data_IF_242159921285
#
_entry.id   IF_242159921285
#
_cell.length_a   1.000
_cell.length_b   1.000
_cell.length_c   1.000
_cell.angle_alpha   90.00
_cell.angle_beta   90.00
_cell.angle_gamma   90.00
#
_symmetry.space_group_name_H-M   'P 1'
#
loop_
_entity.id
_entity.type
_entity.pdbx_description
1 polymer ?
#
# COMPACT_ATOMS: atom_id res chain seq x y z
N UNK A 1 9.21 15.80 -28.33
CA UNK A 1 8.60 15.26 -27.04
C UNK A 1 9.87 15.22 -26.07
N UNK A 2 11.17 15.07 -26.29
CA UNK A 2 11.73 15.10 -24.69
C UNK A 2 11.93 16.72 -24.04
N UNK A 3 11.57 17.62 -25.08
CA UNK A 3 12.13 18.94 -24.14
C UNK A 3 10.59 19.10 -23.50
N UNK A 4 9.31 18.51 -23.37
CA UNK A 4 7.87 18.70 -22.66
C UNK A 4 8.17 17.78 -21.70
N UNK A 5 8.99 16.70 -21.74
CA UNK A 5 8.91 15.84 -20.72
C UNK A 5 9.80 16.26 -19.52
N UNK A 6 10.96 17.17 -19.94
CA UNK A 6 12.18 17.87 -19.24
C UNK A 6 11.95 18.44 -18.49
N UNK A 7 10.67 19.77 -19.04
CA UNK A 7 10.27 20.95 -18.17
C UNK A 7 8.86 20.31 -17.27
N UNK A 8 7.94 19.03 -17.52
CA UNK A 8 7.59 18.63 -16.62
C UNK A 8 8.28 18.22 -15.43
N UNK A 9 9.60 17.22 -15.59
CA UNK A 9 10.43 16.70 -14.76
C UNK A 9 10.75 17.97 -13.76
N UNK A 10 11.00 18.85 -14.39
CA UNK A 10 11.82 20.16 -13.36
C UNK A 10 10.37 21.07 -12.68
N UNK A 11 9.22 21.19 -13.17
CA UNK A 11 8.49 21.93 -12.92
C UNK A 11 7.64 21.24 -11.65
N UNK A 12 7.56 20.02 -11.89
CA UNK A 12 6.46 18.44 -10.82
C UNK A 12 7.28 18.29 -9.95
N UNK A 13 8.31 18.31 -10.44
CA UNK A 13 9.71 17.41 -9.19
C UNK A 13 9.19 17.41 -7.55
N UNK A 14 8.92 16.50 -6.69
CA UNK A 14 8.61 16.28 -5.42
C UNK A 14 9.03 15.11 -4.87
N UNK A 15 9.09 14.83 -3.36
CA UNK A 15 9.26 13.66 -2.83
C UNK A 15 8.13 13.49 -2.09
N UNK A 16 7.62 11.83 -2.64
CA UNK A 16 6.29 11.15 -2.06
C UNK A 16 7.51 10.28 -0.98
N UNK A 17 6.49 10.45 0.29
CA UNK A 17 6.12 9.93 1.41
C UNK A 17 5.54 8.83 1.83
N UNK A 18 5.92 7.43 1.93
CA UNK A 18 4.95 6.52 1.70
C UNK A 18 5.50 5.34 3.44
N UNK A 19 4.79 5.35 4.07
CA UNK A 19 5.23 4.39 4.98
C UNK A 19 4.21 3.14 5.17
N UNK A 20 4.65 2.01 4.97
CA UNK A 20 4.01 0.76 4.79
C UNK A 20 3.94 0.49 6.18
N UNK A 21 3.34 -0.57 6.68
CA UNK A 21 3.08 -1.84 7.46
C UNK A 21 2.00 -0.67 8.75
N UNK A 22 0.83 -0.21 7.83
CA UNK A 22 -0.12 0.40 9.21
C UNK A 22 -1.21 -0.31 9.47
N UNK A 23 -0.93 -0.41 10.55
CA UNK A 23 -1.46 -1.64 11.53
C UNK A 23 -2.40 -1.48 12.76
N UNK A 24 -3.30 -2.17 13.24
CA UNK A 24 -3.72 -1.75 14.29
C UNK A 24 -2.97 -2.34 15.56
N UNK A 25 -2.48 -3.40 14.88
CA UNK A 25 -0.94 -3.71 15.61
C UNK A 25 0.64 -2.94 15.24
N UNK A 26 1.06 -2.31 15.91
CA UNK A 26 2.24 -1.67 15.37
C UNK A 26 2.94 -0.54 16.66
N UNK A 27 4.40 -0.56 16.28
CA UNK A 27 5.11 0.30 17.16
C UNK A 27 4.24 1.98 16.92
N UNK A 28 3.23 2.17 18.17
CA UNK A 28 2.80 3.35 18.42
C UNK A 28 3.19 4.28 18.65
N UNK A 29 4.25 4.43 19.10
CA UNK A 29 5.27 5.41 19.82
C UNK A 29 6.01 5.84 18.60
N UNK A 30 6.70 5.21 18.07
CA UNK A 30 7.49 5.76 16.56
C UNK A 30 6.40 6.27 15.69
N UNK A 31 5.10 5.69 15.54
CA UNK A 31 3.86 6.19 14.53
C UNK A 31 3.91 7.72 15.30
N UNK A 32 3.73 7.93 16.52
CA UNK A 32 3.17 9.26 17.03
C UNK A 32 4.43 10.22 16.56
N UNK A 33 5.67 9.81 16.67
CA UNK A 33 6.45 10.79 16.48
C UNK A 33 6.95 11.03 14.79
N UNK A 34 6.46 10.04 14.19
CA UNK A 34 6.66 10.46 12.68
C UNK A 34 5.18 11.27 12.37
N UNK A 35 3.91 10.86 12.93
CA UNK A 35 2.68 12.32 12.83
C UNK A 35 3.75 13.31 13.03
N UNK A 36 3.92 13.96 14.14
CA UNK A 36 4.53 14.91 14.83
C UNK A 36 5.38 15.50 13.85
N UNK A 37 5.64 14.95 13.29
CA UNK A 37 7.11 15.45 12.15
C UNK A 37 6.91 15.80 10.47
N UNK A 38 5.28 14.65 10.04
CA UNK A 38 4.73 15.30 9.31
C UNK A 38 4.02 17.14 9.37
N UNK A 39 3.45 16.57 10.82
CA UNK A 39 2.63 17.72 10.57
C UNK A 39 3.52 19.42 10.40
N UNK A 40 4.65 18.98 11.21
CA UNK A 40 5.69 19.82 12.00
C UNK A 40 5.98 20.55 10.34
N UNK A 41 6.07 19.57 9.22
CA UNK A 41 7.05 20.33 8.16
C UNK A 41 5.66 20.22 7.07
N UNK A 42 4.39 20.12 7.23
CA UNK A 42 3.33 20.43 6.47
C UNK A 42 3.32 18.59 5.24
N UNK A 43 3.83 18.05 5.98
CA UNK A 43 4.15 16.71 4.83
C UNK A 43 2.78 16.03 4.90
N UNK A 44 2.00 15.38 3.50
CA UNK A 44 0.72 14.68 3.39
C UNK A 44 1.46 13.56 3.05
N UNK A 45 1.63 12.35 3.96
CA UNK A 45 2.54 10.86 3.17
C UNK A 45 1.13 10.15 2.55
N UNK A 46 1.52 9.31 2.18
CA UNK A 46 0.77 7.87 1.86
C UNK A 46 0.83 6.71 2.58
N UNK A 47 -0.31 6.25 3.60
CA UNK A 47 0.29 5.43 4.03
C UNK A 47 -0.59 4.09 3.89
N UNK A 48 0.49 3.21 4.03
CA UNK A 48 -0.32 1.43 3.61
C UNK A 48 -0.76 0.70 4.76
N UNK A 49 -2.22 0.85 5.12
CA UNK A 49 -3.01 0.54 5.26
C UNK A 49 -3.13 -1.17 5.70
N UNK A 50 -3.01 -2.18 6.32
CA UNK A 50 -3.26 -3.46 6.35
C UNK A 50 -4.42 -3.93 6.93
N UNK A 51 -5.71 -3.85 6.28
CA UNK A 51 -6.76 -3.91 7.09
C UNK A 51 -7.17 -5.32 7.95
N UNK A 52 -7.05 -6.49 7.75
CA UNK A 52 -6.84 -7.36 8.63
C UNK A 52 -5.60 -8.18 9.26
N UNK A 53 -4.51 -7.34 9.79
CA UNK A 53 -3.40 -8.08 10.31
C UNK A 53 -2.94 -9.42 10.70
N UNK A 54 -2.63 -10.26 10.28
CA UNK A 54 -2.33 -11.48 10.76
C UNK A 54 -0.70 -11.67 10.70
N UNK A 55 -0.09 -10.94 10.76
CA UNK A 55 1.58 -11.19 10.85
C UNK A 55 2.01 -11.05 12.23
N UNK A 56 2.30 -12.06 12.32
CA UNK A 56 2.93 -12.48 14.20
C UNK A 56 3.98 -11.47 14.52
N UNK A 57 5.06 -10.82 13.83
CA UNK A 57 5.77 -9.55 13.88
C UNK A 57 4.75 -8.12 14.73
N UNK A 58 4.12 -7.94 13.84
CA UNK A 58 3.11 -7.08 14.17
C UNK A 58 2.17 -7.08 15.54
N UNK A 59 1.60 -8.33 15.16
CA UNK A 59 1.24 -8.59 16.61
C UNK A 59 1.35 -8.67 18.04
N UNK A 60 2.76 -9.02 17.78
CA UNK A 60 3.32 -8.76 18.95
C UNK A 60 3.09 -7.60 19.82
N UNK A 61 2.68 -6.27 18.44
CA UNK A 61 2.74 -4.82 19.69
C UNK A 61 1.19 -4.84 19.82
N UNK A 62 0.90 -4.25 20.94
CA UNK A 62 -0.60 -3.58 21.49
C UNK A 62 -1.31 -3.64 20.64
N UNK A 63 -2.57 -3.70 20.80
CA UNK A 63 -3.75 -3.60 19.82
C UNK A 63 -4.21 -2.14 20.12
N UNK A 64 -4.67 -1.38 19.02
CA UNK A 64 -5.51 0.18 19.26
C UNK A 64 -6.44 -0.22 18.75
N UNK A 65 -7.43 0.19 19.85
CA UNK A 65 -8.93 -0.53 20.03
C UNK A 65 -9.47 0.92 19.10
N UNK A 66 -8.91 2.25 18.90
CA UNK A 66 -9.48 3.40 17.87
C UNK A 66 -8.87 3.24 16.70
N UNK A 67 -8.25 2.24 16.33
CA UNK A 67 -7.05 2.32 15.21
C UNK A 67 -7.80 3.04 13.68
N UNK A 68 -8.98 2.16 13.39
CA UNK A 68 -10.08 2.96 12.03
C UNK A 68 -10.48 4.67 12.55
N UNK A 69 -10.97 5.29 13.46
CA UNK A 69 -10.93 6.22 13.67
C UNK A 69 -9.54 6.76 13.70
N UNK A 70 -8.14 6.91 14.01
CA UNK A 70 -7.21 6.90 13.80
C UNK A 70 -6.89 6.80 11.99
N UNK A 71 -6.74 6.20 11.34
CA UNK A 71 -7.11 6.00 9.78
C UNK A 71 -8.11 6.83 9.19
N UNK A 72 -8.91 6.95 9.67
CA UNK A 72 -10.34 8.13 8.89
C UNK A 72 -9.88 9.86 9.44
N UNK A 73 -8.62 9.49 10.60
CA UNK A 73 -8.43 11.31 11.47
C UNK A 73 -7.27 11.28 10.13
N UNK A 74 -6.43 10.85 9.99
CA UNK A 74 -5.46 11.01 8.73
C UNK A 74 -5.64 11.23 7.58
N UNK A 75 -6.46 10.28 6.99
CA UNK A 75 -7.84 10.64 5.57
C UNK A 75 -8.12 12.41 5.66
N UNK A 76 -8.85 12.62 6.75
CA UNK A 76 -9.28 13.99 7.15
C UNK A 76 -7.92 15.30 6.73
N UNK A 77 -6.95 14.79 7.30
CA UNK A 77 -5.48 15.58 7.15
C UNK A 77 -5.32 15.46 6.10
N UNK A 78 -5.68 14.93 4.92
CA UNK A 78 -5.43 15.02 3.80
C UNK A 78 -4.22 13.92 3.20
N UNK A 79 -4.20 12.96 3.92
CA UNK A 79 -3.11 11.78 4.03
C UNK A 79 -3.79 10.69 2.86
N UNK A 80 -3.04 10.33 2.00
CA UNK A 80 -3.56 9.51 1.21
C UNK A 80 -2.73 7.84 2.34
N UNK A 81 -4.88 7.09 1.73
CA UNK A 81 -4.70 5.95 2.56
C UNK A 81 -4.81 4.62 1.40
N UNK A 82 -3.64 3.92 1.14
CA UNK A 82 -3.61 3.04 0.15
C UNK A 82 -4.10 1.37 0.85
N UNK A 83 -4.25 0.68 0.32
CA UNK A 83 -4.14 -0.56 0.76
C UNK A 83 -3.07 -1.48 0.93
N UNK A 84 -2.41 -1.71 1.83
CA UNK A 84 -1.09 -2.39 2.05
C UNK A 84 -1.67 -4.27 2.25
N UNK A 85 -1.81 -4.90 1.39
CA UNK A 85 -1.98 -6.65 1.17
C UNK A 85 -3.86 -6.33 2.12
N UNK A 86 -3.62 -7.82 2.44
CA UNK A 86 -4.97 -7.92 3.12
C UNK A 86 -4.56 -8.36 4.98
N UNK A 87 -3.74 -9.43 4.43
CA UNK A 87 -3.50 -10.07 5.94
C UNK A 87 -1.95 -9.64 6.54
N UNK A 88 -0.99 -9.02 5.67
CA UNK A 88 0.23 -9.58 5.80
C UNK A 88 1.25 -10.90 5.98
N UNK A 89 0.25 -12.20 5.30
CA UNK A 89 1.01 -12.67 5.71
C UNK A 89 1.71 -13.51 3.92
N UNK A 90 2.85 -13.95 4.33
CA UNK A 90 3.71 -14.39 3.26
C UNK A 90 3.93 -16.00 3.00
N UNK A 91 2.51 -16.57 2.54
CA UNK A 91 2.64 -17.71 2.16
C UNK A 91 3.03 -18.33 0.53
N UNK A 92 3.76 -17.66 0.04
CA UNK A 92 4.25 -17.83 -1.06
C UNK A 92 5.61 -17.43 -1.17
N UNK A 93 6.73 -17.99 -2.11
CA UNK A 93 8.15 -17.63 -2.59
C UNK A 93 8.08 -17.02 -3.56
N UNK A 94 8.91 -16.29 -3.64
CA UNK A 94 8.84 -15.30 -5.05
C UNK A 94 10.29 -15.30 -5.26
N UNK A 95 11.30 -15.88 -6.78
CA UNK A 95 11.98 -15.79 -7.12
C UNK A 95 12.27 -14.19 -7.52
N UNK A 96 13.59 -13.66 -7.40
CA UNK A 96 13.40 -12.11 -8.34
C UNK A 96 13.48 -12.27 -9.98
N UNK A 97 13.67 -12.84 -10.40
CA UNK A 97 13.73 -13.82 -11.74
C UNK A 97 12.14 -13.51 -12.05
N UNK A 98 11.13 -13.88 -11.29
CA UNK A 98 9.91 -14.25 -11.39
C UNK A 98 8.70 -13.28 -11.24
N UNK A 99 9.69 -11.94 -10.31
CA UNK A 99 8.56 -11.26 -9.68
C UNK A 99 8.28 -9.97 -10.63
N UNK A 100 6.97 -8.86 -10.77
CA UNK A 100 7.18 -8.32 -11.84
C UNK A 100 8.19 -6.76 -11.77
N UNK A 101 8.68 -6.70 -10.64
CA UNK A 101 9.19 -5.54 -10.12
C UNK A 101 10.98 -6.20 -9.82
N UNK A 102 11.23 -7.39 -9.71
CA UNK A 102 12.51 -8.01 -9.29
C UNK A 102 12.68 -7.64 -8.03
N UNK A 103 11.75 -7.68 -7.42
CA UNK A 103 12.35 -7.82 -5.51
C UNK A 103 12.63 -9.20 -4.97
N UNK A 104 11.26 -10.12 -5.52
CA UNK A 104 11.75 -11.52 -5.12
C UNK A 104 11.40 -11.81 -3.34
N UNK A 105 11.38 -12.76 -2.95
CA UNK A 105 11.10 -12.97 -1.52
C UNK A 105 9.66 -13.53 -1.02
N UNK A 106 9.52 -13.15 0.29
CA UNK A 106 8.20 -13.42 0.56
C UNK A 106 6.79 -12.84 0.03
N UNK A 107 5.56 -13.66 -0.33
CA UNK A 107 4.50 -12.89 -0.77
C UNK A 107 2.99 -13.62 -0.10
N UNK A 108 2.26 -12.17 -0.07
CA UNK A 108 0.84 -12.38 -0.20
C UNK A 108 -0.12 -12.50 -1.27
N UNK A 109 0.65 -12.24 -2.65
CA UNK A 109 -0.40 -12.12 -3.93
C UNK A 109 0.20 -13.48 -4.92
N UNK A 110 1.86 -12.73 -5.06
CA UNK A 110 2.59 -13.99 -6.08
C UNK A 110 2.29 -15.18 -6.31
N UNK A 111 2.28 -15.70 -7.20
CA UNK A 111 2.07 -17.31 -7.19
C UNK A 111 0.37 -18.05 -6.69
N UNK A 112 -0.52 -17.03 -6.40
CA UNK A 112 -1.84 -17.23 -5.90
C UNK A 112 -2.49 -17.36 -7.40
N UNK A 113 -3.34 -18.18 -7.55
CA UNK A 113 -4.58 -18.20 -8.54
C UNK A 113 -5.53 -16.72 -8.10
N UNK A 114 -5.81 -16.69 -9.64
CA UNK A 114 -7.24 -15.20 -9.94
C UNK A 114 -8.07 -14.50 -8.50
N UNK A 115 -8.67 -15.83 -8.70
CA UNK A 115 -9.62 -15.79 -7.67
C UNK A 115 -8.94 -15.52 -6.42
N UNK A 116 -8.25 -16.30 -5.82
CA UNK A 116 -7.38 -16.19 -4.14
C UNK A 116 -7.44 -14.61 -4.29
N UNK A 117 -6.37 -13.57 -5.42
CA UNK A 117 -5.98 -12.34 -5.23
C UNK A 117 -7.39 -11.62 -5.01
N UNK A 118 -8.02 -11.74 -5.97
CA UNK A 118 -9.22 -10.99 -6.10
C UNK A 118 -9.53 -11.67 -4.77
N UNK A 119 -10.25 -12.58 -4.09
CA UNK A 119 -11.00 -12.56 -2.98
C UNK A 119 -9.67 -11.93 -1.87
N UNK A 120 -8.87 -11.68 -1.28
CA UNK A 120 -7.73 -10.78 -0.61
C UNK A 120 -8.24 -9.24 -0.98
N UNK A 121 -7.96 -8.91 -2.02
CA UNK A 121 -8.60 -7.71 -2.82
C UNK A 121 -9.91 -6.84 -1.76
N UNK A 122 -10.46 -7.90 -2.45
CA UNK A 122 -12.40 -7.44 -2.18
C UNK A 122 -12.40 -7.81 -0.82
N UNK A 123 -12.05 -8.90 0.25
CA UNK A 123 -11.84 -8.70 1.53
C UNK A 123 -11.61 -7.40 2.44
N UNK A 124 -10.11 -7.37 1.40
CA UNK A 124 -9.55 -5.84 2.39
C UNK A 124 -10.62 -4.41 1.61
N UNK A 125 -10.51 -4.55 0.89
CA UNK A 125 -11.93 -3.37 0.13
C UNK A 125 -12.69 -3.49 0.87
N UNK A 126 -13.73 -4.42 1.35
CA UNK A 126 -14.64 -4.60 1.99
C UNK A 126 -14.37 -3.85 3.28
N UNK A 127 -13.73 -4.21 4.26
CA UNK A 127 -12.89 -3.91 5.41
C UNK A 127 -12.98 -2.21 5.45
N UNK A 128 -12.17 -1.72 4.44
CA UNK A 128 -12.17 -0.20 4.28
C UNK A 128 -13.55 0.44 3.69
N UNK A 129 -14.54 -0.22 3.27
CA UNK A 129 -15.81 0.19 3.36
C UNK A 129 -16.71 0.54 4.28
N UNK A 130 -16.75 -0.76 5.08
CA UNK A 130 -17.18 -0.51 6.58
C UNK A 130 -16.62 0.06 6.81
N UNK A 131 -15.31 0.58 7.17
CA UNK A 131 -14.91 1.25 7.82
C UNK A 131 -14.98 3.25 7.44
N UNK A 132 -15.86 3.53 5.84
CA UNK A 132 -16.11 4.66 5.54
C UNK A 132 -14.86 4.96 4.64
N UNK A 133 -13.85 4.00 4.21
CA UNK A 133 -12.55 4.71 3.57
C UNK A 133 -12.70 4.44 2.19
N UNK A 134 -12.43 4.69 1.31
CA UNK A 134 -12.43 4.60 -0.05
C UNK A 134 -11.32 4.44 -0.60
N UNK A 135 -10.56 2.99 -1.24
CA UNK A 135 -9.45 3.24 -1.29
C UNK A 135 -9.35 3.24 -2.78
N UNK A 136 -8.48 4.08 -3.57
CA UNK A 136 -7.74 3.15 -4.65
C UNK A 136 -6.52 3.03 -5.37
N UNK A 137 -5.23 3.15 -4.75
CA UNK A 137 -3.97 2.92 -4.50
C UNK A 137 -3.89 1.97 -3.35
N UNK A 138 -2.72 0.74 -4.59
CA UNK A 138 -2.39 -0.35 -3.51
C UNK A 138 -1.08 -0.75 -3.60
N UNK A 139 0.08 -0.88 -2.96
CA UNK A 139 0.91 -1.96 -3.06
C UNK A 139 1.20 -2.93 -2.25
N UNK A 140 1.60 -4.10 -3.07
CA UNK A 140 2.00 -5.26 -2.18
C UNK A 140 2.50 -6.04 -1.02
N UNK A 141 2.53 -6.07 0.57
CA UNK A 141 3.20 -6.29 1.11
C UNK A 141 4.92 -7.15 0.56
N UNK A 142 6.02 -6.60 0.38
CA UNK A 142 7.72 -7.08 0.23
C UNK A 142 7.24 -6.61 -1.19
N UNK A 143 6.22 -5.93 -1.94
CA UNK A 143 6.56 -5.22 -3.27
C UNK A 143 6.64 -6.55 -4.33
N UNK A 144 6.23 -7.11 -4.51
CA UNK A 144 5.65 -8.85 -5.05
C UNK A 144 4.68 -8.92 -5.64
N UNK A 145 4.89 -8.90 -7.03
CA UNK A 145 3.67 -8.89 -7.76
C UNK A 145 4.06 -10.23 -9.37
N UNK A 146 2.79 -11.02 -9.78
CA UNK A 146 2.47 -11.73 -10.77
C UNK A 146 1.46 -10.63 -12.15
N UNK A 147 1.36 -11.15 -13.03
CA UNK A 147 -0.15 -10.64 -13.90
C UNK A 147 -1.02 -11.04 -13.57
N UNK A 148 -1.25 -11.49 -12.56
CA UNK A 148 -2.59 -11.83 -12.20
C UNK A 148 -2.64 -10.83 -10.70
N UNK A 149 -1.48 -10.14 -10.16
CA UNK A 149 -2.38 -9.34 -9.06
C UNK A 149 -2.41 -7.84 -10.14
N UNK A 150 -2.14 -7.52 -11.05
CA UNK A 150 -2.74 -6.53 -11.94
C UNK A 150 -4.13 -6.61 -11.99
N UNK A 151 -4.40 -7.73 -13.28
CA UNK A 151 -5.86 -7.97 -13.08
C UNK A 151 -6.64 -8.28 -12.12
N UNK A 152 -6.76 -8.70 -10.78
CA UNK A 152 -7.07 -8.95 -9.81
C UNK A 152 -7.45 -7.15 -8.86
N UNK A 153 -6.43 -6.68 -9.38
CA UNK A 153 -6.40 -5.13 -8.52
C UNK A 153 -7.54 -4.69 -9.86
N UNK A 154 -7.16 -4.36 -11.40
CA UNK A 154 -8.19 -3.73 -11.85
C UNK A 154 -9.78 -4.26 -11.57
N UNK A 155 -10.08 -5.40 -11.93
CA UNK A 155 -11.31 -6.13 -11.36
C UNK A 155 -11.72 -5.90 -10.07
N UNK A 156 -11.22 -5.59 -9.23
CA UNK A 156 -11.65 -5.16 -7.92
C UNK A 156 -11.56 -3.47 -7.95
N UNK A 157 -11.14 -2.57 -8.84
CA UNK A 157 -11.38 -0.79 -9.19
C UNK A 157 -10.42 -0.26 -8.89
N UNK A 158 -9.46 -1.37 -8.40
CA UNK A 158 -8.11 -0.31 -7.89
C UNK A 158 -7.17 -0.43 -9.13
N UNK A 159 -6.86 0.81 -9.23
CA UNK A 159 -6.55 1.44 -10.40
C UNK A 159 -4.88 2.45 -10.31
N UNK A 160 -4.64 2.33 -9.14
CA UNK A 160 -3.49 3.14 -9.12
C UNK A 160 -2.02 2.04 -7.62
N UNK A 161 -1.00 1.68 -8.56
CA UNK A 161 0.17 1.17 -8.06
C UNK A 161 1.36 1.69 -7.38
N UNK A 162 1.65 1.99 -6.01
CA UNK A 162 2.91 2.71 -5.91
C UNK A 162 3.91 2.16 -5.60
N UNK A 163 4.53 0.95 -6.50
CA UNK A 163 5.60 0.14 -6.60
C UNK A 163 6.29 -0.03 -8.04
N UNK A 164 7.35 -0.45 -8.25
CA UNK A 164 8.15 -0.17 -9.39
C UNK A 164 9.05 0.95 -9.26
N UNK A 165 9.75 1.09 -10.65
CA UNK A 165 10.63 2.02 -10.76
C UNK A 165 10.65 2.71 -11.90
N UNK A 166 10.16 4.03 -12.23
CA UNK A 166 9.78 4.83 -13.15
C UNK A 166 10.18 6.19 -13.12
N UNK A 167 10.41 7.21 -14.42
CA UNK A 167 10.47 8.33 -13.95
C UNK A 167 9.26 9.19 -14.56
N UNK A 168 8.66 8.36 -14.48
CA UNK A 168 7.04 9.06 -14.62
C UNK A 168 5.99 7.85 -14.59
N UNK A 169 4.90 8.12 -14.11
CA UNK A 169 3.61 7.14 -13.80
C UNK A 169 3.06 6.47 -15.56
N UNK A 170 3.49 4.66 -15.41
CA UNK A 170 3.19 4.24 -16.89
C UNK A 170 1.21 3.87 -16.29
N UNK A 171 1.19 3.21 -17.72
CA UNK A 171 -0.38 2.49 -17.78
C UNK A 171 0.22 1.06 -18.09
N UNK A 172 0.08 0.04 -17.61
CA UNK A 172 -0.15 -1.13 -17.74
C UNK A 172 -1.73 -1.91 -18.28
N UNK A 173 -1.64 -2.17 -19.43
CA UNK A 173 -2.70 -2.81 -19.68
C UNK A 173 -3.44 -4.18 -19.72
#
# INVERSE_FOLDING_TARGET
>A
MLSKVKNYITDNTGILIRIDDIAENMNWDLMKKSELLFEKYSIKPVLGVIPNNKDSEFLAFPKKNDFWNQVRNWRNKGWEIAMHGYTHIYDKMCKKSDDYFNYGGGSEFFGHSLETQMSRIKSGLKKFQDENIKIRTFFAPNQTYDKNTFIALKNCGINQVLDGYGLMPYIED
#
